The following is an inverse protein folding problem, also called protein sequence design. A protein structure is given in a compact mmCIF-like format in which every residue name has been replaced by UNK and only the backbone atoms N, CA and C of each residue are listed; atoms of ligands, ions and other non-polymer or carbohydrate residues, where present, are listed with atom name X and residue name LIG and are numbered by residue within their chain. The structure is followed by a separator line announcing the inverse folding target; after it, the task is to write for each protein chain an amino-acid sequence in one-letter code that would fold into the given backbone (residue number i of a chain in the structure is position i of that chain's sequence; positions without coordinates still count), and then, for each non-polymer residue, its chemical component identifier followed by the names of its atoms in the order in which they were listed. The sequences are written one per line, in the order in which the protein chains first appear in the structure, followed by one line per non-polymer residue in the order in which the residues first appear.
data_IF_779407302988
#
_entry.id   IF_779407302988
#
_cell.length_a   1.000
_cell.length_b   1.000
_cell.length_c   1.000
_cell.angle_alpha   90.00
_cell.angle_beta   90.00
_cell.angle_gamma   90.00
#
_symmetry.space_group_name_H-M   'P 1'
#
loop_
_entity.id
_entity.type
_entity.pdbx_description
1 polymer ?
#
# COMPACT_ATOMS: atom_id res chain seq x y z
N UNK A 1 -19.55 -6.12 7.80
CA UNK A 1 -18.90 -5.43 6.59
C UNK A 1 -18.86 -4.21 6.75
N UNK A 2 -18.26 -3.52 6.19
CA UNK A 2 -18.54 -1.81 6.44
C UNK A 2 -19.09 -1.22 4.93
N UNK A 3 -20.32 -0.86 5.20
CA UNK A 3 -21.09 0.13 4.12
C UNK A 3 -19.91 0.84 3.03
N UNK A 4 -20.33 0.13 1.80
CA UNK A 4 -18.39 0.96 1.09
C UNK A 4 -19.98 2.46 0.76
N UNK A 5 -19.01 3.52 0.38
CA UNK A 5 -19.32 4.61 0.22
C UNK A 5 -19.75 4.47 -1.42
N UNK A 6 -21.06 5.06 -1.68
CA UNK A 6 -21.53 4.75 -3.09
C UNK A 6 -20.88 5.34 -4.28
N UNK A 7 -20.33 6.97 -3.76
CA UNK A 7 -19.41 7.46 -4.76
C UNK A 7 -18.26 6.81 -4.88
N UNK A 8 -17.50 5.96 -4.46
CA UNK A 8 -16.24 5.21 -4.18
C UNK A 8 -16.45 3.77 -6.03
N UNK A 9 -17.87 3.73 -5.63
CA UNK A 9 -18.35 2.55 -7.01
C UNK A 9 -18.62 3.72 -8.08
N UNK A 10 -19.46 5.36 -7.67
CA UNK A 10 -19.64 6.08 -9.17
C UNK A 10 -17.87 6.23 -9.84
N UNK A 11 -16.83 6.55 -9.49
CA UNK A 11 -15.80 6.55 -9.49
C UNK A 11 -15.48 5.64 -10.60
N UNK A 12 -15.48 4.69 -10.22
CA UNK A 12 -15.36 2.78 -10.35
C UNK A 12 -15.58 2.81 -11.79
N UNK A 13 -16.70 2.65 -11.98
CA UNK A 13 -17.97 2.63 -12.75
C UNK A 13 -17.72 3.67 -14.09
N UNK A 14 -17.03 4.63 -14.01
CA UNK A 14 -16.46 5.67 -15.16
C UNK A 14 -14.96 5.32 -15.29
N UNK A 15 -14.42 3.91 -15.22
CA UNK A 15 -13.10 3.81 -15.37
C UNK A 15 -13.55 3.52 -16.99
N UNK A 16 -12.51 4.17 -17.82
CA UNK A 16 -12.49 3.53 -19.13
C UNK A 16 -12.66 2.18 -19.80
N UNK A 17 -11.57 0.95 -18.67
CA UNK A 17 -11.49 -0.20 -18.56
C UNK A 17 -11.78 -1.15 -17.77
N UNK A 18 -12.36 -2.03 -17.92
CA UNK A 18 -12.79 -3.13 -16.96
C UNK A 18 -11.36 -3.04 -15.80
N UNK A 19 -11.91 -3.25 -14.43
CA UNK A 19 -11.33 -2.86 -13.27
C UNK A 19 -10.89 -5.21 -12.79
N UNK A 20 -9.68 -5.40 -12.41
CA UNK A 20 -9.56 -6.97 -12.19
C UNK A 20 -9.93 -6.71 -10.45
N UNK A 21 -9.53 -5.87 -10.00
CA UNK A 21 -9.98 -4.59 -8.58
C UNK A 21 -9.80 -3.44 -8.28
N UNK A 22 -10.42 -3.34 -7.27
CA UNK A 22 -10.41 -1.99 -6.56
C UNK A 22 -9.97 -1.88 -5.42
N UNK A 23 -9.01 -1.49 -4.39
CA UNK A 23 -9.16 -1.82 -3.00
C UNK A 23 -8.89 0.02 -2.77
N UNK A 24 -9.40 0.07 -1.20
CA UNK A 24 -8.67 1.66 -0.77
C UNK A 24 -7.82 0.86 -0.12
N UNK A 25 -6.64 1.90 -0.06
CA UNK A 25 -5.68 1.96 0.31
C UNK A 25 -5.59 3.29 1.46
N UNK A 26 -4.13 3.80 1.48
CA UNK A 26 -4.12 5.17 2.22
C UNK A 26 -4.35 5.20 3.76
N UNK A 27 -4.36 6.13 4.35
CA UNK A 27 -4.83 6.15 6.08
C UNK A 27 -6.21 5.36 6.18
N UNK A 28 -6.77 5.06 5.62
CA UNK A 28 -8.17 3.89 6.24
C UNK A 28 -7.47 2.73 6.00
N UNK A 29 -6.86 2.32 5.21
CA UNK A 29 -5.97 0.65 5.42
C UNK A 29 -5.07 1.14 6.45
N UNK A 30 -4.42 2.13 6.94
CA UNK A 30 -3.02 2.17 7.57
C UNK A 30 -3.61 2.16 8.89
N UNK A 31 -5.03 2.44 9.19
CA UNK A 31 -5.61 2.46 10.39
C UNK A 31 -5.54 3.71 11.20
N UNK A 32 -5.23 5.02 10.17
CA UNK A 32 -5.65 6.22 10.85
C UNK A 32 -6.28 7.47 10.36
N UNK A 33 -7.24 6.94 9.31
CA UNK A 33 -8.03 8.05 9.14
C UNK A 33 -8.63 8.99 9.51
N UNK A 34 -8.38 10.37 9.40
CA UNK A 34 -8.69 11.65 9.74
C UNK A 34 -10.25 11.98 9.04
N UNK A 35 -10.71 12.69 9.60
CA UNK A 35 -12.15 13.26 9.02
C UNK A 35 -12.17 13.93 7.67
N UNK A 36 -11.01 14.38 7.38
CA UNK A 36 -10.54 15.05 6.34
C UNK A 36 -9.55 14.10 5.27
N UNK A 37 -9.86 13.08 5.30
CA UNK A 37 -8.78 11.91 4.81
C UNK A 37 -9.36 11.73 3.29
N UNK A 38 -8.46 11.23 2.55
CA UNK A 38 -8.95 11.26 0.91
C UNK A 38 -9.05 9.64 0.93
N UNK A 39 -10.00 9.13 -0.26
CA UNK A 39 -10.33 8.13 -0.11
C UNK A 39 -8.67 7.84 -1.36
N UNK A 40 -7.96 6.80 -0.59
CA UNK A 40 -7.18 6.22 -1.99
C UNK A 40 -7.75 4.47 -2.83
N UNK A 41 -8.12 4.62 -3.68
CA UNK A 41 -8.23 4.18 -4.59
C UNK A 41 -7.32 3.37 -5.40
N UNK A 42 -7.08 2.20 -5.70
CA UNK A 42 -5.73 1.77 -5.65
C UNK A 42 -6.00 0.09 -6.68
N UNK A 43 -5.71 0.15 -7.99
CA UNK A 43 -6.33 -1.12 -8.10
C UNK A 43 -5.57 -2.12 -9.65
N UNK A 44 -6.10 -2.49 -10.58
CA UNK A 44 -5.72 -2.93 -12.02
C UNK A 44 -6.65 -2.61 -12.24
N UNK A 45 -6.27 -2.41 -13.85
CA UNK A 45 -7.26 -2.12 -14.59
C UNK A 45 -6.70 -3.08 -16.13
N UNK A 46 -7.65 -3.50 -17.18
CA UNK A 46 -7.43 -4.34 -18.26
C UNK A 46 -7.38 -3.73 -19.41
N UNK A 47 -6.38 -3.68 -19.92
CA UNK A 47 -6.32 -2.79 -21.40
C UNK A 47 -7.54 -4.02 -22.55
N UNK A 48 -7.66 -3.53 -23.42
CA UNK A 48 -8.15 -4.42 -24.50
C UNK A 48 -7.26 -4.91 -25.56
N UNK A 49 -7.04 -6.05 -26.02
CA UNK A 49 -6.39 -6.71 -26.61
C UNK A 49 -5.53 -5.53 -27.86
N UNK A 50 -6.62 -5.13 -28.07
CA UNK A 50 -6.19 -3.83 -29.55
C UNK A 50 -5.29 -2.90 -28.95
N UNK A 51 -5.36 -2.33 -27.45
CA UNK A 51 -3.78 -1.16 -26.85
C UNK A 51 -2.91 -2.14 -26.33
N UNK A 52 -2.39 -3.40 -26.35
CA UNK A 52 -1.38 -3.97 -26.10
C UNK A 52 -0.29 -4.43 -27.60
N UNK A 53 -1.45 -4.71 -28.55
CA UNK A 53 -0.41 -5.48 -29.80
C UNK A 53 -0.51 -4.01 -30.90
N UNK A 54 -1.33 -3.11 -30.96
CA UNK A 54 -1.35 -2.09 -31.94
C UNK A 54 -0.18 -1.19 -31.70
N UNK A 55 0.32 -0.65 -32.95
CA UNK A 55 1.25 0.58 -32.90
C UNK A 55 0.88 1.43 -31.56
N UNK A 56 -0.02 2.26 -31.41
CA UNK A 56 -0.81 3.01 -30.08
C UNK A 56 -0.82 2.11 -29.24
N UNK A 57 -0.08 1.95 -28.43
CA UNK A 57 -0.26 0.88 -27.34
C UNK A 57 -1.12 2.09 -26.05
N UNK A 58 -2.13 1.82 -25.29
CA UNK A 58 -2.75 1.90 -24.19
C UNK A 58 -1.84 2.53 -22.99
N UNK A 59 -2.29 3.44 -22.12
CA UNK A 59 -1.60 3.45 -21.22
C UNK A 59 -1.78 2.75 -19.72
N UNK A 60 -0.47 2.51 -19.38
CA UNK A 60 -0.54 1.32 -18.34
C UNK A 60 -0.25 1.78 -16.85
N UNK A 61 -0.96 3.52 -17.00
CA UNK A 61 -1.41 3.80 -15.69
C UNK A 61 -2.43 4.74 -15.54
N UNK A 62 -3.54 5.04 -14.83
CA UNK A 62 -4.67 5.82 -15.05
C UNK A 62 -4.84 6.19 -13.69
N UNK A 63 -4.46 7.59 -13.39
CA UNK A 63 -4.63 8.46 -12.46
C UNK A 63 -5.93 9.70 -12.67
N UNK A 64 -6.58 9.35 -11.50
CA UNK A 64 -8.25 10.36 -11.27
C UNK A 64 -8.00 10.81 -10.22
N UNK A 65 -8.36 11.87 -9.71
CA UNK A 65 -8.25 12.67 -8.33
C UNK A 65 -9.95 13.57 -8.67
N UNK A 66 -10.86 13.75 -8.12
CA UNK A 66 -11.93 14.35 -8.53
C UNK A 66 -12.50 14.23 -6.53
N UNK A 67 -13.05 15.28 -6.70
CA UNK A 67 -13.75 15.49 -5.50
C UNK A 67 -15.40 15.67 -5.47
N UNK A 68 -15.90 14.32 -5.04
CA UNK A 68 -17.66 14.21 -4.96
C UNK A 68 -18.52 14.27 -3.70
N UNK A 69 -19.08 15.73 -3.71
CA UNK A 69 -20.22 15.90 -2.69
C UNK A 69 -19.22 16.35 -1.56
N UNK A 70 -18.07 16.96 -1.45
CA UNK A 70 -17.12 17.15 -0.36
C UNK A 70 -16.34 16.18 0.28
N UNK A 71 -15.76 14.80 -0.41
CA UNK A 71 -15.00 13.66 -0.40
C UNK A 71 -13.79 13.80 -1.25
N UNK A 72 -12.87 14.10 -1.29
CA UNK A 72 -11.66 13.83 -2.38
C UNK A 72 -11.09 12.16 -2.11
N UNK A 73 -11.38 11.89 -3.83
CA UNK A 73 -11.39 10.35 -4.48
C UNK A 73 -9.88 10.71 -4.79
N UNK A 74 -8.87 9.31 -4.88
CA UNK A 74 -8.05 9.78 -5.81
C UNK A 74 -7.54 8.20 -5.99
N UNK A 75 -8.43 7.77 -7.55
CA UNK A 75 -8.00 6.59 -8.16
C UNK A 75 -6.51 6.02 -8.87
N UNK A 76 -5.78 5.36 -8.33
CA UNK A 76 -4.66 4.51 -9.63
C UNK A 76 -5.00 3.70 -9.69
N UNK A 77 -4.99 3.26 -10.62
CA UNK A 77 -4.68 1.93 -11.57
C UNK A 77 -3.32 1.52 -12.44
N UNK A 78 -3.51 0.18 -12.56
CA UNK A 78 -2.29 0.02 -13.09
C UNK A 78 -2.45 -1.22 -14.16
N UNK A 79 -1.88 -1.02 -15.22
CA UNK A 79 -2.39 -1.97 -16.50
C UNK A 79 -2.14 -3.73 -15.89
N UNK A 80 -2.75 -4.60 -16.17
CA UNK A 80 -2.55 -5.84 -15.13
C UNK A 80 -0.64 -6.41 -15.22
N UNK A 81 0.02 -6.69 -16.20
CA UNK A 81 0.88 -6.33 -16.64
C UNK A 81 1.93 -5.55 -16.16
N UNK A 82 1.85 -4.50 -16.05
CA UNK A 82 2.79 -3.38 -15.10
C UNK A 82 2.89 -4.01 -13.75
N UNK A 83 1.37 -3.77 -13.15
CA UNK A 83 1.06 -4.04 -11.97
C UNK A 83 1.49 -5.93 -11.39
N UNK A 84 1.81 -6.82 -12.38
CA UNK A 84 2.32 -8.18 -12.00
C UNK A 84 3.87 -8.43 -12.02
N UNK A 85 4.41 -7.11 -12.84
CA UNK A 85 5.82 -6.94 -12.81
C UNK A 85 6.17 -6.46 -11.56
N UNK A 86 5.36 -5.28 -10.82
CA UNK A 86 5.95 -4.70 -9.71
C UNK A 86 5.69 -5.83 -8.82
N UNK A 87 4.89 -6.69 -8.76
CA UNK A 87 4.98 -7.70 -7.61
C UNK A 87 6.20 -8.66 -7.55
N UNK A 88 6.84 -8.97 -8.69
CA UNK A 88 7.82 -9.76 -9.06
C UNK A 88 9.30 -8.82 -8.51
N UNK A 89 9.04 -7.93 -8.33
CA UNK A 89 9.90 -6.77 -7.90
C UNK A 89 10.04 -6.40 -6.42
N UNK A 90 9.60 -7.20 -5.56
CA UNK A 90 9.52 -6.94 -4.40
C UNK A 90 8.53 -5.71 -4.21
N UNK A 91 7.94 -4.95 -4.78
CA UNK A 91 7.26 -3.53 -4.32
C UNK A 91 6.19 -3.75 -3.38
N UNK A 92 6.53 -3.33 -2.31
CA UNK A 92 5.41 -3.65 -0.94
C UNK A 92 4.35 -2.94 -1.28
N UNK A 93 4.42 -1.81 -2.09
CA UNK A 93 3.11 -0.55 -2.65
C UNK A 93 1.66 -1.40 -2.76
N UNK A 94 2.42 -2.01 -4.33
CA UNK A 94 1.19 -3.14 -4.93
C UNK A 94 1.24 -3.94 -3.91
N UNK A 95 1.75 -4.91 -3.25
CA UNK A 95 1.79 -5.92 -2.48
C UNK A 95 0.54 -5.39 -1.28
N UNK A 96 0.90 -3.70 -0.81
CA UNK A 96 -0.26 -3.63 0.09
C UNK A 96 -1.68 -3.48 -0.38
N UNK A 97 -1.90 -3.14 -1.20
CA UNK A 97 -3.16 -2.62 -2.81
C UNK A 97 -4.28 -3.96 -2.79
N UNK A 98 -2.98 -5.42 -2.93
CA UNK A 98 -3.49 -6.02 -3.65
C UNK A 98 -3.77 -7.55 -1.64
N UNK A 99 -3.55 -7.36 -1.39
CA UNK A 99 -3.60 -7.75 -0.21
C UNK A 99 -4.98 -6.83 0.99
N UNK A 100 -5.05 -5.24 0.72
CA UNK A 100 -6.08 -4.69 1.29
C UNK A 100 -7.28 -5.52 1.98
N UNK A 101 -7.88 -5.28 2.94
CA UNK A 101 -9.17 -6.17 3.50
C UNK A 101 -10.20 -5.43 2.85
N UNK A 102 -9.78 -3.79 2.58
CA UNK A 102 -10.85 -2.82 2.12
C UNK A 102 -11.40 -3.32 0.86
N UNK A 103 -12.23 -4.24 0.06
CA UNK A 103 -12.36 -4.69 -1.16
C UNK A 103 -13.27 -3.72 -1.41
N UNK A 104 -13.45 -2.80 -2.89
CA UNK A 104 -14.20 -1.99 -3.28
C UNK A 104 -15.28 -2.62 -4.29
N UNK A 105 -14.16 -3.42 -5.48
CA UNK A 105 -14.77 -4.34 -6.62
C UNK A 105 -13.96 -5.65 -6.81
N UNK A 106 -14.01 -6.22 -7.03
CA UNK A 106 -13.25 -7.33 -7.38
C UNK A 106 -13.62 -8.38 -8.29
N UNK A 107 -13.17 -8.69 -9.36
CA UNK A 107 -13.38 -10.32 -10.48
C UNK A 107 -12.93 -11.38 -9.50
N UNK A 108 -13.27 -13.19 -9.94
CA UNK A 108 -13.35 -14.21 -9.18
C UNK A 108 -11.90 -14.10 -9.20
N UNK A 109 -10.69 -13.61 -10.32
CA UNK A 109 -9.73 -14.17 -10.56
C UNK A 109 -8.69 -13.46 -9.40
N UNK A 110 -9.30 -11.93 -8.92
CA UNK A 110 -8.58 -11.14 -8.06
C UNK A 110 -8.07 -12.31 -6.92
N UNK A 111 -8.76 -13.32 -6.33
CA UNK A 111 -8.72 -14.43 -5.73
C UNK A 111 -7.39 -15.12 -5.85
N UNK A 112 -7.49 -15.45 -6.68
CA UNK A 112 -6.71 -16.45 -7.93
C UNK A 112 -5.34 -15.63 -8.01
N UNK A 113 -5.16 -14.43 -8.43
CA UNK A 113 -4.11 -13.37 -8.13
C UNK A 113 -3.21 -13.23 -6.81
N UNK A 114 -4.45 -13.01 -5.85
CA UNK A 114 -4.12 -13.50 -4.34
C UNK A 114 -2.84 -14.60 -3.98
N UNK A 115 -3.49 -15.56 -4.32
CA UNK A 115 -2.95 -16.99 -4.55
C UNK A 115 -1.65 -16.75 -4.98
N UNK A 116 -1.50 -16.22 -6.31
CA UNK A 116 0.00 -16.72 -6.89
C UNK A 116 0.82 -15.77 -6.30
N UNK A 117 0.34 -14.17 -6.58
CA UNK A 117 1.23 -13.49 -5.69
C UNK A 117 1.51 -13.57 -4.14
N UNK A 118 1.64 -14.79 -3.39
CA UNK A 118 2.26 -15.38 -2.24
C UNK A 118 3.15 -15.63 -2.45
N UNK A 119 3.68 -16.60 -3.62
CA UNK A 119 5.37 -16.50 -4.36
C UNK A 119 5.64 -15.56 -5.22
N UNK A 120 5.15 -14.24 -5.10
CA UNK A 120 6.05 -13.17 -5.28
C UNK A 120 6.52 -12.59 -3.97
N UNK A 121 6.39 -13.02 -2.51
CA UNK A 121 7.17 -12.32 -1.55
C UNK A 121 8.56 -13.21 -1.28
N UNK A 122 9.49 -12.25 -1.23
CA UNK A 122 10.75 -12.58 -1.06
C UNK A 122 11.61 -11.61 0.14
N UNK A 123 12.21 -12.17 1.21
CA UNK A 123 13.16 -10.92 2.20
C UNK A 123 13.14 -9.85 1.09
N UNK A 124 13.29 -9.33 -0.54
CA UNK A 124 14.05 -8.43 -0.75
C UNK A 124 12.48 -7.12 -1.06
N UNK A 125 11.68 -7.76 -0.27
CA UNK A 125 10.76 -6.66 0.56
C UNK A 125 11.11 -5.65 1.69
N UNK A 126 12.25 -6.08 2.67
CA UNK A 126 12.74 -5.09 2.89
C UNK A 126 13.50 -3.97 2.43
N UNK A 127 13.73 -3.58 1.24
CA UNK A 127 14.55 -2.43 0.61
C UNK A 127 13.71 -2.06 0.11
N UNK A 128 12.26 -2.19 -0.06
CA UNK A 128 11.31 -1.30 -0.27
C UNK A 128 10.51 -0.34 0.66
N UNK A 129 10.76 -1.10 1.98
CA UNK A 129 10.08 -0.59 2.82
C UNK A 129 11.00 0.55 3.81
N UNK A 130 12.31 -0.24 3.51
CA UNK A 130 13.76 0.73 4.17
C UNK A 130 13.47 1.94 3.26
N UNK A 131 13.37 2.15 2.11
CA UNK A 131 13.22 2.83 0.96
C UNK A 131 12.41 3.83 1.82
N UNK A 132 10.85 3.37 1.67
CA UNK A 132 9.85 4.62 1.91
C UNK A 132 9.95 5.00 3.15
N UNK A 133 10.57 4.27 4.16
CA UNK A 133 10.39 5.09 5.29
C UNK A 133 12.06 5.95 5.58
N UNK A 134 12.94 5.66 4.33
CA UNK A 134 13.84 6.78 4.42
C UNK A 134 12.67 8.34 3.77
N UNK A 135 12.37 7.98 2.81
CA UNK A 135 11.41 9.24 2.39
C UNK A 135 10.90 9.72 3.09
N UNK A 136 9.86 9.16 3.82
CA UNK A 136 9.03 9.79 4.61
C UNK A 136 9.81 10.39 5.88
N UNK A 137 10.78 9.81 6.48
CA UNK A 137 11.44 10.09 7.69
C UNK A 137 12.60 11.38 7.03
N UNK A 138 12.80 11.72 5.97
CA UNK A 138 13.27 13.07 5.32
C UNK A 138 12.11 14.12 4.94
N UNK A 139 11.05 13.75 4.70
CA UNK A 139 9.50 14.32 4.94
C UNK A 139 9.55 15.27 5.72
N UNK A 140 9.60 14.32 6.96
CA UNK A 140 9.20 14.55 8.25
C UNK A 140 10.37 15.54 9.06
N UNK A 141 11.62 15.21 8.59
CA UNK A 141 12.55 16.34 9.13
C UNK A 141 12.87 17.90 8.85
N UNK A 142 11.94 17.87 7.67
CA UNK A 142 12.03 19.05 6.57
C UNK A 142 11.49 20.05 7.16
N UNK A 143 9.35 19.45 7.57
CA UNK A 143 8.52 20.26 7.66
C UNK A 143 8.14 21.17 9.13
N UNK A 144 7.94 22.29 9.26
CA UNK A 144 8.62 23.01 10.00
C UNK A 144 6.70 23.98 10.32
N UNK A 145 5.97 23.49 11.19
CA UNK A 145 6.40 22.65 12.09
C UNK A 145 6.44 21.20 11.86
N UNK A 146 6.76 20.64 12.63
CA UNK A 146 6.66 19.00 12.58
C UNK A 146 5.55 18.67 12.57
N UNK A 147 5.41 17.75 11.59
CA UNK A 147 4.04 17.12 11.50
C UNK A 147 4.01 15.61 11.64
N UNK A 148 2.80 14.98 12.12
CA UNK A 148 2.76 13.42 12.73
C UNK A 148 2.22 12.27 11.37
N UNK A 149 1.81 12.95 10.68
CA UNK A 149 1.42 11.83 9.05
C UNK A 149 2.67 11.55 9.04
N UNK A 150 3.88 12.37 8.28
CA UNK A 150 4.73 11.43 7.96
C UNK A 150 5.47 10.56 8.51
N UNK A 151 5.49 10.79 9.95
CA UNK A 151 6.17 9.85 11.19
C UNK A 151 5.39 9.14 11.21
N UNK A 152 4.08 8.60 11.28
CA UNK A 152 2.99 7.46 11.07
C UNK A 152 3.33 6.44 9.86
N UNK A 153 3.71 7.57 8.84
CA UNK A 153 4.05 6.76 7.89
C UNK A 153 5.36 5.75 8.02
N UNK A 154 6.37 6.64 8.98
CA UNK A 154 7.55 5.57 8.69
C UNK A 154 7.76 4.66 9.60
N UNK A 155 6.49 5.19 10.77
CA UNK A 155 6.75 3.43 11.91
C UNK A 155 5.52 2.21 10.99
N UNK A 156 4.19 2.78 10.38
CA UNK A 156 3.63 1.57 9.84
C UNK A 156 4.66 1.24 8.50
N UNK A 157 5.41 1.30 7.99
CA UNK A 157 5.50 1.21 6.87
C UNK A 157 7.12 -0.06 7.17
N UNK A 158 7.49 0.45 8.81
CA UNK A 158 9.01 -0.51 8.98
C UNK A 158 8.40 -1.54 9.75
N UNK A 159 6.94 -1.25 10.25
CA UNK A 159 6.58 -2.46 10.97
C UNK A 159 5.50 -3.76 9.86
N UNK A 160 5.46 -2.95 8.91
CA UNK A 160 4.80 -4.12 7.64
C UNK A 160 5.62 -4.50 7.65
N UNK A 161 6.98 -3.65 6.98
CA UNK A 161 8.23 -4.62 7.00
C UNK A 161 8.41 -6.01 7.43
N UNK A 162 8.22 -5.28 9.03
CA UNK A 162 9.47 -6.32 10.02
C UNK A 162 7.88 -7.97 10.18
N UNK A 163 7.08 -7.13 10.06
CA UNK A 163 5.85 -8.47 10.44
C UNK A 163 6.07 -9.23 9.13
N UNK A 164 5.94 -8.70 7.59
CA UNK A 164 5.73 -9.60 6.56
C UNK A 164 7.31 -10.39 6.41
N UNK A 165 8.60 -10.03 6.47
CA UNK A 165 9.88 -10.82 7.11
C UNK A 165 9.97 -11.62 7.85
N UNK A 166 9.11 -11.12 9.31
CA UNK A 166 8.63 -12.93 10.22
C UNK A 166 7.67 -13.86 9.66
N UNK A 167 6.85 -13.27 8.72
CA UNK A 167 5.51 -14.57 9.01
C UNK A 167 5.16 -14.74 7.47
N UNK A 168 5.59 -14.14 6.36
CA UNK A 168 4.77 -14.33 5.13
C UNK A 168 3.81 -13.44 4.96
N UNK A 169 3.10 -12.55 5.81
CA UNK A 169 1.56 -11.95 5.55
C UNK A 169 2.12 -10.67 5.94
N UNK A 170 1.01 -9.73 4.67
CA UNK A 170 1.18 -8.82 4.82
C UNK A 170 0.12 -7.93 5.64
N UNK A 171 0.47 -7.17 6.49
CA UNK A 171 -0.41 -6.32 7.42
C UNK A 171 0.38 -4.75 7.59
N UNK A 172 -0.71 -3.70 6.72
CA UNK A 172 -0.73 -2.16 6.08
C UNK A 172 -1.17 -1.69 7.43
N UNK A 173 -2.19 -2.26 8.62
CA UNK A 173 -3.24 -1.52 9.36
C UNK A 173 -1.70 -1.46 10.78
N UNK A 174 -1.24 -0.18 10.71
CA UNK A 174 -0.58 0.28 12.02
C UNK A 174 -1.43 -0.09 14.12
N UNK A 175 -2.04 0.07 13.55
CA UNK A 175 -3.44 -0.30 15.03
C UNK A 175 -2.66 -1.83 14.80
N UNK A 176 -2.91 -2.96 14.35
CA UNK A 176 -3.22 -4.10 13.94
C UNK A 176 -2.14 -4.68 14.73
N UNK A 177 -1.03 -3.94 13.71
CA UNK A 177 0.71 -3.83 14.01
C UNK A 177 1.14 -3.59 15.33
N UNK A 178 0.32 -3.25 16.03
CA UNK A 178 0.75 -2.25 17.46
C UNK A 178 0.34 -3.40 18.26
N UNK A 179 -0.83 -4.14 17.91
CA UNK A 179 -1.03 -5.09 18.90
C UNK A 179 0.18 -5.84 19.12
N UNK A 180 0.58 -6.45 18.09
CA UNK A 180 1.54 -7.21 18.58
C UNK A 180 3.39 -6.27 18.73
N UNK A 181 3.82 -5.07 18.21
CA UNK A 181 4.89 -4.60 18.42
C UNK A 181 4.70 -3.75 19.92
N UNK A 182 3.67 -3.07 20.28
CA UNK A 182 3.23 -2.65 21.48
C UNK A 182 4.00 -1.22 21.84
N UNK A 183 4.78 -0.62 20.76
CA UNK A 183 5.55 0.51 21.08
C UNK A 183 3.96 1.91 21.26
N UNK A 184 4.22 2.18 22.86
CA UNK A 184 3.36 2.77 23.66
C UNK A 184 3.33 4.35 22.88
N UNK A 185 3.88 4.90 22.34
CA UNK A 185 4.11 5.99 21.64
C UNK A 185 2.93 6.46 20.12
N UNK A 186 2.95 5.13 19.72
CA UNK A 186 1.70 4.72 18.77
C UNK A 186 0.21 5.44 19.02
N UNK A 187 -0.55 4.80 19.75
CA UNK A 187 -1.52 5.18 20.14
C UNK A 187 -1.89 6.86 20.43
N UNK A 188 -1.13 7.78 21.01
CA UNK A 188 -1.38 9.24 20.79
C UNK A 188 -0.90 9.85 19.95
N UNK A 189 0.38 9.14 18.96
CA UNK A 189 0.18 9.87 17.82
C UNK A 189 -0.72 9.82 16.20
N UNK A 190 -1.49 8.69 16.45
CA UNK A 190 -2.64 8.34 15.94
C UNK A 190 -3.65 9.33 16.36
N UNK A 191 -4.19 9.05 17.42
CA UNK A 191 -4.98 10.02 18.21
C UNK A 191 -4.77 11.46 17.72
N UNK A 192 -3.69 11.94 17.62
CA UNK A 192 -3.61 13.26 16.61
C UNK A 192 -4.05 13.49 15.64
N UNK A 193 -3.42 12.15 14.59
CA UNK A 193 -3.91 12.25 13.27
C UNK A 193 -5.66 11.89 13.49
N UNK A 194 -6.10 11.12 13.95
CA UNK A 194 -7.70 10.85 13.65
C UNK A 194 -8.15 11.84 14.23
N UNK A 195 -8.07 12.56 15.12
CA UNK A 195 -8.66 13.89 15.91
C UNK A 195 -8.59 15.32 14.99
N UNK A 196 -7.59 15.19 13.69
CA UNK A 196 -7.20 16.72 12.90
C UNK A 196 -6.61 17.36 13.76
N UNK A 197 -6.06 16.70 15.11
CA UNK A 197 -5.25 18.12 15.78
C UNK A 197 -3.18 18.01 15.10
N UNK A 198 -3.54 17.31 13.88
CA UNK A 198 -1.80 16.80 13.03
C UNK A 198 -1.57 18.17 12.87
N UNK A 199 -1.98 19.87 13.05
CA UNK A 199 -1.40 20.85 12.85
C UNK A 199 -0.46 21.30 15.13
N UNK A 200 -1.46 20.51 15.86
CA UNK A 200 -0.12 20.83 16.92
C UNK A 200 1.12 20.10 16.38
N UNK A 201 2.30 21.10 16.61
CA UNK A 201 3.35 20.61 16.60
C UNK A 201 3.63 20.23 17.60
N UNK A 202 4.75 18.69 17.00
CA UNK A 202 5.50 17.86 18.01
C UNK A 202 6.90 18.81 18.44
N UNK A 203 6.70 18.46 19.77
CA UNK A 203 8.45 19.39 20.42
C UNK A 203 9.42 18.77 19.87
N UNK A 204 10.59 19.69 19.91
CA UNK A 204 11.64 19.42 19.36
C UNK A 204 12.37 18.15 20.26
N UNK A 205 12.10 17.91 21.80
CA UNK A 205 12.04 17.34 22.68
C UNK A 205 12.25 15.94 22.12
N UNK A 206 10.50 15.50 21.30
CA UNK A 206 10.11 14.26 20.85
C UNK A 206 11.27 13.85 19.29
N UNK A 207 11.73 14.92 18.92
CA UNK A 207 12.38 14.48 17.55
C UNK A 207 13.41 13.51 17.88
N UNK A 208 14.55 14.02 19.06
CA UNK A 208 15.85 12.78 19.31
C UNK A 208 14.98 11.68 19.89
N UNK A 209 13.84 11.41 20.58
CA UNK A 209 13.25 9.98 20.93
C UNK A 209 13.08 9.39 19.16
N UNK A 210 12.32 9.93 18.73
CA UNK A 210 11.46 9.47 17.35
C UNK A 210 12.97 9.24 16.25
N UNK A 211 13.52 9.96 16.75
CA UNK A 211 15.34 9.71 15.58
C UNK A 211 15.85 8.35 16.10
N UNK A 212 15.93 7.87 17.39
CA UNK A 212 16.72 6.73 18.13
C UNK A 212 15.31 5.75 17.43
N UNK A 213 14.38 5.78 17.71
CA UNK A 213 12.77 4.99 17.20
C UNK A 213 13.22 4.39 15.91
N UNK A 214 13.48 5.72 14.79
CA UNK A 214 13.51 5.04 13.67
C UNK A 214 14.67 4.71 13.15
N UNK A 215 15.57 5.05 13.54
CA UNK A 215 17.08 3.88 13.72
C UNK A 215 17.46 2.33 14.07
N UNK A 216 16.76 2.44 15.66
CA UNK A 216 16.18 0.78 16.06
C UNK A 216 14.98 -0.04 15.14
N UNK A 217 14.31 0.54 15.21
CA UNK A 217 13.20 0.05 13.62
C UNK A 217 13.89 -0.24 12.64
N UNK A 218 14.67 0.31 11.55
CA UNK A 218 15.57 0.21 10.70
C UNK A 218 16.59 -0.93 10.58
N UNK A 219 17.31 -1.06 11.74
CA UNK A 219 17.97 -2.11 12.65
C UNK A 219 17.16 -3.38 12.55
N UNK A 220 16.23 -3.47 13.29
CA UNK A 220 15.49 -4.46 13.40
C UNK A 220 14.76 -5.11 11.77
N UNK A 221 14.49 -3.89 11.13
CA UNK A 221 14.30 -4.89 9.54
C UNK A 221 15.33 -5.11 8.80
N UNK A 222 16.42 -4.22 9.26
CA UNK A 222 17.78 -5.18 8.59
C UNK A 222 18.16 -6.49 8.98
N UNK A 223 18.14 -6.76 9.90
CA UNK A 223 18.35 -7.70 11.15
C UNK A 223 17.07 -9.10 10.85
N UNK A 224 16.30 -8.78 10.57
CA UNK A 224 15.06 -9.55 10.43
C UNK A 224 15.20 -10.18 8.47
N UNK A 225 15.47 -8.98 7.90
CA UNK A 225 15.91 -9.52 6.57
C UNK A 225 16.95 -10.52 6.54
N UNK A 226 18.16 -10.44 6.80
CA UNK A 226 18.76 -11.10 6.93
C UNK A 226 18.85 -12.61 7.57
N UNK A 227 17.77 -12.49 8.47
CA UNK A 227 17.44 -13.61 9.53
C UNK A 227 16.37 -14.14 8.70
N UNK A 228 15.53 -13.54 7.92
CA UNK A 228 14.18 -14.17 6.96
C UNK A 228 14.17 -15.41 6.18
N UNK A 229 13.50 -16.40 6.64
CA UNK A 229 13.04 -17.64 5.81
C UNK A 229 12.76 -17.61 4.41
N UNK A 230 12.29 -16.30 4.16
CA UNK A 230 11.79 -16.27 2.52
C UNK A 230 12.67 -16.49 1.52
N UNK A 231 12.09 -16.55 0.66
CA UNK A 231 13.06 -16.89 -0.43
C UNK A 231 13.89 -15.61 -1.26
N UNK A 232 14.70 -15.47 -1.96
CA UNK A 232 15.44 -14.65 -2.47
C UNK A 232 14.41 -14.16 -3.90
N UNK A 233 14.42 -14.92 -4.48
CA UNK A 233 13.48 -14.83 -5.70
C UNK A 233 12.11 -15.06 -5.79
N UNK A 234 10.94 -14.19 -6.64
CA UNK A 234 9.65 -14.94 -6.37
C UNK A 234 9.77 -16.04 -7.60
N UNK A 235 9.03 -16.76 -7.22
CA UNK A 235 8.63 -18.15 -7.77
C UNK A 235 7.37 -17.85 -8.74
N UNK A 236 7.04 -17.04 -8.58
CA UNK A 236 5.24 -16.74 -8.91
C UNK A 236 5.09 -16.22 -10.47
N UNK A 237 6.34 -16.30 -10.72
CA UNK A 237 6.53 -15.52 -12.68
C UNK A 237 5.63 -16.67 -13.34
N UNK A 238 5.94 -17.81 -13.39
CA UNK A 238 4.86 -18.62 -14.67
C UNK A 238 3.34 -18.20 -14.14
N UNK A 239 3.02 -18.43 -13.11
CA UNK A 239 1.67 -18.61 -12.93
C UNK A 239 1.04 -17.15 -13.12
N UNK A 240 1.60 -15.99 -12.68
CA UNK A 240 1.25 -14.71 -13.41
C UNK A 240 1.29 -14.97 -14.81
N UNK A 241 2.08 -14.97 -15.58
CA UNK A 241 2.68 -15.48 -17.32
C UNK A 241 0.90 -15.98 -17.55
N UNK A 242 0.79 -17.02 -17.22
CA UNK A 242 -0.47 -17.64 -17.35
C UNK A 242 -1.80 -17.39 -17.31
N UNK A 243 -1.80 -16.19 -15.95
CA UNK A 243 -2.98 -15.55 -15.57
C UNK A 243 -3.14 -14.60 -16.44
N UNK A 244 -1.96 -13.76 -16.51
CA UNK A 244 -1.97 -12.64 -17.62
C UNK A 244 -2.37 -13.13 -19.38
N UNK A 245 -2.38 -14.28 -19.80
CA UNK A 245 -2.48 -14.69 -20.65
C UNK A 245 -4.39 -15.03 -20.44
N UNK A 246 -4.38 -15.56 -19.86
CA UNK A 246 -6.43 -15.88 -19.86
C UNK A 246 -6.69 -14.55 -19.49
N UNK A 247 -6.59 -13.74 -18.83
CA UNK A 247 -7.27 -12.51 -18.78
C UNK A 247 -7.26 -11.24 -20.08
N UNK A 248 -6.26 -11.48 -20.97
CA UNK A 248 -6.00 -11.31 -22.29
C UNK A 248 -7.05 -11.61 -23.23
N UNK A 249 -6.99 -13.12 -23.12
CA UNK A 249 -7.68 -13.92 -24.30
C UNK A 249 -9.12 -14.18 -23.72
N UNK A 250 -9.56 -13.33 -22.49
CA UNK A 250 -11.17 -13.26 -21.89
C UNK A 250 -11.63 -15.19 -21.49
N UNK A 251 -10.18 -15.91 -21.09
CA UNK A 251 -11.03 -17.51 -20.63
C UNK A 251 -10.56 -16.92 -18.85
#
# INVERSE_FOLDING_TARGET
MTEIDTRLIDVIAQQPYPLLFATISGAHLYGFPSPDSDYDLRGIHLLPLSKLIGLKLGQDTIEVSELQAGLQIDLVTHEAKKFFGLLLKANGYVLEQLYSPLIVQATPEYDELKAIAKGCITHRHSHHYLGFAKTQWRLFEKQTPLQVKPLLYVFRVLLTGIHLLQTGVVEANLVTLNEKFQLSYLPDLINIKVTGAEKAPLGVADLSFYQQEYRRLCQVLEETSQNSHLPEHPSAQPDLHELLIRLRLGQ
#
